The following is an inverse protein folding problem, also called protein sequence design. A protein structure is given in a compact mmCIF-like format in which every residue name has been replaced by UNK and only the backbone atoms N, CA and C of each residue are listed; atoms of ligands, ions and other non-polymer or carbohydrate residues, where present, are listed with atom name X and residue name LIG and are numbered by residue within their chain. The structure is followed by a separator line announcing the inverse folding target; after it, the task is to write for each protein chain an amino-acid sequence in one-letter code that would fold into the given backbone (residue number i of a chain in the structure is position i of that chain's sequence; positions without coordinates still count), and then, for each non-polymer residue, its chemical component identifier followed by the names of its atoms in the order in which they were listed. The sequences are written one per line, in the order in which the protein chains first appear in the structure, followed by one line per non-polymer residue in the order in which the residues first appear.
data_IF_875071504640
#
_entry.id   IF_875071504640
#
_cell.length_a   1.000
_cell.length_b   1.000
_cell.length_c   1.000
_cell.angle_alpha   90.00
_cell.angle_beta   90.00
_cell.angle_gamma   90.00
#
_symmetry.space_group_name_H-M   'P 1'
#
loop_
_entity.id
_entity.type
_entity.pdbx_description
1 polymer ?
#
# COMPACT_ATOMS: atom_id res chain seq x y z
N UNK A 1 16.80 7.98 -0.15
CA UNK A 1 16.87 7.52 -1.63
C UNK A 1 18.38 7.89 -1.92
N UNK A 2 19.34 8.68 -0.75
CA UNK A 2 20.79 9.04 -1.65
C UNK A 2 21.32 7.84 -1.58
N UNK A 3 20.58 6.69 -1.05
CA UNK A 3 21.85 5.61 -0.97
C UNK A 3 21.16 4.49 -2.02
N UNK A 4 20.41 4.62 -2.40
CA UNK A 4 19.79 4.08 -3.50
C UNK A 4 20.72 4.20 -4.62
N UNK A 5 20.47 5.67 -4.74
CA UNK A 5 21.21 6.01 -6.13
C UNK A 5 22.60 5.77 -6.52
N UNK A 6 23.14 5.77 -4.92
CA UNK A 6 24.64 5.44 -5.50
C UNK A 6 24.93 3.79 -5.48
N UNK A 7 23.48 2.99 -5.20
CA UNK A 7 23.84 1.46 -5.45
C UNK A 7 23.56 1.23 -6.31
N UNK A 8 22.20 1.70 -7.14
CA UNK A 8 22.07 1.31 -8.49
C UNK A 8 23.39 2.15 -9.18
N UNK A 9 24.11 3.18 -9.04
CA UNK A 9 25.37 2.91 -10.03
C UNK A 9 26.36 2.58 -9.62
N UNK A 10 26.51 1.86 -8.77
CA UNK A 10 27.57 1.57 -8.79
C UNK A 10 27.55 -0.26 -8.85
N UNK A 11 25.82 -0.68 -9.02
CA UNK A 11 25.69 -1.90 -9.86
C UNK A 11 25.72 -1.53 -11.32
N UNK A 12 25.38 -0.88 -11.98
CA UNK A 12 25.03 -0.57 -13.48
C UNK A 12 26.94 -0.21 -14.15
N UNK A 13 27.86 0.17 -13.36
CA UNK A 13 28.87 0.45 -13.36
C UNK A 13 29.44 -0.64 -13.18
N UNK A 14 29.43 -1.46 -12.46
CA UNK A 14 30.14 -2.78 -12.49
C UNK A 14 29.43 -4.09 -13.35
N UNK A 15 28.51 -3.72 -13.75
CA UNK A 15 27.69 -4.64 -15.01
C UNK A 15 28.42 -3.89 -16.73
N UNK A 16 28.58 -2.91 -15.90
CA UNK A 16 29.65 -2.15 -17.69
C UNK A 16 31.24 -3.07 -17.56
N UNK A 17 31.71 -3.12 -16.13
CA UNK A 17 33.06 -3.90 -16.21
C UNK A 17 32.97 -4.97 -16.97
N UNK A 18 31.76 -5.93 -16.60
CA UNK A 18 32.01 -7.50 -16.75
C UNK A 18 31.83 -7.20 -17.94
N UNK A 19 30.62 -6.61 -18.85
CA UNK A 19 30.75 -6.26 -19.88
C UNK A 19 32.13 -6.01 -21.26
N UNK A 20 32.77 -5.35 -20.63
CA UNK A 20 33.57 -5.30 -21.08
C UNK A 20 34.98 -6.50 -20.76
N UNK A 21 34.81 -6.67 -19.73
CA UNK A 21 35.53 -8.37 -19.57
C UNK A 21 35.01 -9.67 -20.18
N UNK A 22 34.25 -9.31 -20.62
CA UNK A 22 33.53 -10.43 -22.07
C UNK A 22 33.61 -10.23 -23.31
N UNK A 23 33.90 -8.83 -23.81
CA UNK A 23 34.33 -8.61 -25.07
C UNK A 23 32.50 -8.10 -25.30
N UNK A 24 31.85 -7.71 -24.91
CA UNK A 24 30.73 -7.31 -25.20
C UNK A 24 30.49 -6.06 -25.05
N UNK A 25 29.76 -5.00 -26.03
CA UNK A 25 28.95 -4.14 -26.70
C UNK A 25 29.26 -3.01 -24.84
N UNK A 26 29.80 -1.79 -24.89
CA UNK A 26 29.48 -1.50 -23.28
C UNK A 26 27.95 -0.59 -23.07
N UNK A 27 27.50 -0.25 -21.96
CA UNK A 27 26.20 0.20 -21.37
C UNK A 27 26.22 1.20 -22.00
N UNK A 28 25.21 2.35 -22.03
CA UNK A 28 25.57 3.90 -21.78
C UNK A 28 24.73 4.10 -19.82
N UNK A 29 25.37 3.99 -19.45
CA UNK A 29 26.18 4.17 -17.69
C UNK A 29 24.82 4.80 -17.92
N UNK A 30 24.94 5.84 -18.20
CA UNK A 30 23.47 7.34 -17.74
C UNK A 30 22.30 6.53 -17.83
N UNK A 31 21.68 6.28 -19.50
CA UNK A 31 20.59 5.61 -19.29
C UNK A 31 20.35 4.74 -18.51
N UNK A 32 21.16 3.75 -18.29
CA UNK A 32 20.72 2.62 -17.25
C UNK A 32 20.31 2.80 -16.16
N UNK A 33 21.37 3.79 -15.76
CA UNK A 33 20.80 4.84 -13.81
C UNK A 33 19.83 5.00 -14.29
N UNK A 34 19.28 5.78 -15.09
CA UNK A 34 17.81 6.41 -15.45
C UNK A 34 16.79 5.59 -15.17
N UNK A 35 17.05 4.27 -16.03
CA UNK A 35 16.07 3.38 -16.05
C UNK A 35 16.18 2.86 -14.68
N UNK A 36 17.17 2.38 -14.09
CA UNK A 36 16.78 1.75 -12.36
C UNK A 36 15.91 3.04 -11.36
N UNK A 37 16.34 4.57 -11.59
CA UNK A 37 16.03 5.11 -10.82
C UNK A 37 14.67 4.96 -10.98
N UNK A 38 14.11 5.22 -12.47
CA UNK A 38 12.45 5.21 -12.63
C UNK A 38 11.79 3.24 -11.73
N UNK A 39 12.82 2.59 -12.15
CA UNK A 39 12.14 1.18 -11.49
C UNK A 39 11.85 1.30 -9.75
N UNK A 40 13.72 1.84 -9.31
CA UNK A 40 13.34 1.95 -7.82
C UNK A 40 12.45 2.72 -7.15
N UNK A 41 11.84 4.25 -8.12
CA UNK A 41 10.64 5.07 -7.74
C UNK A 41 9.84 4.08 -7.55
N UNK A 42 8.82 3.75 -8.73
CA UNK A 42 7.97 2.91 -9.53
C UNK A 42 7.68 1.65 -7.60
N UNK A 43 8.84 1.14 -7.21
CA UNK A 43 8.52 0.10 -6.54
C UNK A 43 7.91 0.63 -5.16
N UNK A 44 8.56 1.93 -5.01
CA UNK A 44 8.53 2.76 -3.71
C UNK A 44 7.37 3.23 -4.23
N UNK A 45 6.37 3.56 -5.01
CA UNK A 45 5.14 4.40 -4.83
C UNK A 45 4.41 2.71 -4.66
N UNK A 46 4.70 1.39 -5.06
CA UNK A 46 3.70 0.89 -5.02
C UNK A 46 4.15 -0.01 -3.66
N UNK A 47 4.37 -0.01 -3.05
CA UNK A 47 4.97 -0.26 -1.68
C UNK A 47 4.04 0.51 -0.68
N UNK A 48 4.23 1.92 -0.93
CA UNK A 48 3.44 3.07 -0.06
C UNK A 48 1.94 2.80 -0.70
N UNK A 49 1.49 1.92 -1.59
CA UNK A 49 0.21 2.33 -2.24
C UNK A 49 -0.28 0.57 -1.34
N UNK A 50 0.46 -0.11 -1.22
CA UNK A 50 0.16 -1.16 -0.85
C UNK A 50 -0.55 -1.09 0.72
N UNK A 51 1.13 -0.54 1.64
CA UNK A 51 0.35 -0.16 3.00
C UNK A 51 -0.54 0.60 3.36
N UNK A 52 -1.26 1.89 2.17
CA UNK A 52 -2.42 2.32 2.15
C UNK A 52 -3.35 1.18 2.25
N UNK A 53 -3.39 0.56 1.17
CA UNK A 53 -4.43 -0.48 0.86
C UNK A 53 -4.66 -1.72 2.83
N UNK A 54 -3.43 -1.68 3.20
CA UNK A 54 -3.49 -2.33 4.20
C UNK A 54 -3.83 -1.71 5.37
N UNK A 55 -3.53 -0.59 5.64
CA UNK A 55 -4.52 0.27 6.52
C UNK A 55 -6.10 0.12 6.28
N UNK A 56 -6.24 0.26 5.00
CA UNK A 56 -7.56 0.85 4.44
C UNK A 56 -8.41 -0.61 4.92
N UNK A 57 -7.65 -1.86 4.77
CA UNK A 57 -8.29 -3.04 5.46
C UNK A 57 -8.71 -3.00 6.65
N UNK A 58 -7.50 -2.44 7.59
CA UNK A 58 -7.64 -2.82 8.77
C UNK A 58 -8.88 -2.10 9.91
N UNK A 59 -8.76 -0.74 9.28
CA UNK A 59 -9.37 0.46 9.31
C UNK A 59 -10.79 0.08 9.51
N UNK A 60 -11.00 -0.88 8.11
CA UNK A 60 -12.51 -1.03 7.80
C UNK A 60 -12.66 -2.58 8.71
N UNK A 61 -11.98 -3.20 9.18
CA UNK A 61 -12.31 -4.45 10.39
C UNK A 61 -12.61 -3.98 11.40
N UNK A 62 -11.93 -2.81 11.81
CA UNK A 62 -11.78 -2.34 13.35
C UNK A 62 -13.19 -1.67 13.26
N UNK A 63 -13.62 -0.43 12.35
CA UNK A 63 -15.19 -0.32 12.40
C UNK A 63 -16.36 -1.35 12.19
N UNK A 64 -16.28 -2.36 11.50
CA UNK A 64 -16.74 -3.48 11.51
C UNK A 64 -17.26 -4.21 12.79
N UNK A 65 -16.26 -4.28 13.61
CA UNK A 65 -16.08 -4.56 15.21
C UNK A 65 -16.49 -4.39 15.90
N UNK A 66 -16.39 -2.31 16.01
CA UNK A 66 -17.12 -1.84 16.73
C UNK A 66 -18.89 -1.93 16.32
N UNK A 67 -19.32 -1.80 15.41
CA UNK A 67 -20.68 -1.75 14.80
C UNK A 67 -21.20 -2.82 15.22
N UNK A 68 -20.39 -4.11 15.13
CA UNK A 68 -21.10 -5.13 15.78
C UNK A 68 -21.02 -5.42 17.31
N UNK A 69 -20.11 -4.78 18.31
CA UNK A 69 -20.08 -4.48 19.55
C UNK A 69 -21.41 -3.24 19.53
N UNK A 70 -21.63 -2.56 19.19
CA UNK A 70 -22.26 -1.02 19.15
C UNK A 70 -23.92 -2.31 19.41
N UNK A 71 -23.85 -2.81 18.73
CA UNK A 71 -25.43 -3.81 18.26
C UNK A 71 -25.46 -4.68 18.90
N UNK A 72 -24.41 -5.76 19.38
CA UNK A 72 -24.75 -6.66 20.93
C UNK A 72 -24.88 -5.38 21.86
N UNK A 73 -24.44 -4.44 22.46
CA UNK A 73 -24.57 -4.13 23.63
C UNK A 73 -25.86 -3.59 23.62
N UNK A 74 -26.46 -3.19 22.80
CA UNK A 74 -27.64 -2.40 22.52
C UNK A 74 -28.93 -3.79 22.52
N UNK A 75 -28.66 -4.74 22.79
CA UNK A 75 -29.58 -6.14 23.20
C UNK A 75 -29.89 -6.68 22.22
N UNK A 76 -28.87 -7.09 21.01
CA UNK A 76 -29.06 -7.89 19.86
C UNK A 76 -27.64 -8.97 19.68
N UNK A 77 -27.76 -9.91 21.05
CA UNK A 77 -26.52 -10.65 20.95
C UNK A 77 -26.16 -11.66 20.00
N UNK A 78 -26.92 -11.36 19.15
CA UNK A 78 -26.52 -12.93 18.19
C UNK A 78 -26.44 -11.92 16.60
N UNK A 79 -26.19 -10.95 16.54
CA UNK A 79 -26.09 -9.99 15.96
C UNK A 79 -24.28 -10.11 15.29
N UNK A 80 -23.80 -10.05 13.99
CA UNK A 80 -24.59 -10.33 12.84
C UNK A 80 -25.05 -11.67 12.51
N UNK A 81 -26.32 -11.85 12.55
CA UNK A 81 -27.44 -13.04 12.15
C UNK A 81 -27.11 -13.70 10.80
N UNK A 82 -27.46 -14.59 10.01
CA UNK A 82 -28.15 -15.10 8.74
C UNK A 82 -27.54 -14.28 7.35
N UNK A 83 -28.34 -13.97 6.65
CA UNK A 83 -27.97 -13.23 5.35
C UNK A 83 -28.16 -11.69 5.48
N UNK A 84 -29.28 -11.55 6.24
CA UNK A 84 -30.15 -9.80 5.85
C UNK A 84 -29.23 -9.08 7.12
N UNK A 85 -28.35 -9.82 8.00
CA UNK A 85 -28.03 -9.44 9.38
C UNK A 85 -26.50 -8.92 8.88
N UNK A 86 -26.08 -9.99 8.30
CA UNK A 86 -24.66 -9.79 7.81
C UNK A 86 -24.58 -8.61 6.34
N UNK A 87 -25.90 -8.49 5.69
CA UNK A 87 -25.52 -7.62 4.48
C UNK A 87 -26.02 -6.64 5.24
N UNK A 88 -26.80 -6.12 5.89
CA UNK A 88 -26.95 -5.27 7.00
C UNK A 88 -25.81 -4.94 7.87
N UNK A 89 -24.92 -5.34 8.14
CA UNK A 89 -23.37 -4.95 8.22
C UNK A 89 -22.49 -4.55 7.20
N UNK A 90 -22.66 -5.19 6.76
CA UNK A 90 -21.56 -4.72 5.48
C UNK A 90 -22.12 -3.35 4.79
N UNK A 91 -22.99 -3.16 4.96
CA UNK A 91 -23.85 -1.51 4.27
C UNK A 91 -23.33 -0.42 5.33
N UNK A 92 -23.45 -0.40 6.90
CA UNK A 92 -23.05 -0.25 7.94
C UNK A 92 -21.63 0.34 7.85
N UNK A 93 -21.02 -0.98 7.97
CA UNK A 93 -19.21 -0.68 7.36
C UNK A 93 -19.04 0.08 6.33
N UNK A 94 -19.80 0.49 5.04
CA UNK A 94 -18.94 0.70 3.86
C UNK A 94 -19.60 2.55 4.29
N UNK A 95 -20.74 2.44 4.73
CA UNK A 95 -21.17 4.00 5.16
C UNK A 95 -19.84 4.47 6.33
N UNK A 96 -19.97 4.04 7.03
CA UNK A 96 -19.09 4.64 7.80
C UNK A 96 -17.50 5.10 7.63
N UNK A 97 -17.33 3.84 7.33
CA UNK A 97 -15.79 3.84 6.27
C UNK A 97 -15.76 5.34 5.57
N UNK A 98 -16.82 5.51 4.54
CA UNK A 98 -17.02 6.36 3.45
C UNK A 98 -16.88 7.72 4.47
N UNK A 99 -17.33 8.07 5.86
CA UNK A 99 -17.55 8.77 6.46
C UNK A 99 -15.80 9.22 7.10
N UNK A 100 -15.64 8.03 8.00
CA UNK A 100 -14.37 8.07 8.18
C UNK A 100 -13.19 8.73 7.17
N UNK A 101 -13.44 8.36 5.90
CA UNK A 101 -12.50 8.84 5.24
C UNK A 101 -12.91 9.78 4.42
N UNK A 102 -13.69 10.91 4.53
CA UNK A 102 -14.71 12.01 4.58
C UNK A 102 -13.81 13.42 5.89
N UNK A 103 -14.36 12.71 6.55
CA UNK A 103 -13.71 13.21 7.86
C UNK A 103 -12.06 13.29 8.34
N UNK A 104 -11.85 12.31 8.28
CA UNK A 104 -10.20 12.22 8.44
C UNK A 104 -8.97 12.36 7.65
N UNK A 105 -9.68 12.95 6.24
CA UNK A 105 -8.93 14.05 5.67
C UNK A 105 -8.83 15.50 6.20
N UNK A 106 -9.80 15.77 7.18
CA UNK A 106 -9.76 16.73 7.53
C UNK A 106 -9.02 17.09 9.34
N UNK A 107 -8.52 16.17 9.64
CA UNK A 107 -7.55 15.65 11.06
C UNK A 107 -6.44 15.69 10.61
N UNK A 108 -5.65 15.89 9.42
CA UNK A 108 -4.07 15.53 9.17
C UNK A 108 -3.48 17.51 9.19
N UNK A 109 -3.55 17.26 10.20
CA UNK A 109 -2.34 18.66 10.81
C UNK A 109 -0.51 17.67 11.23
#
# INVERSE_FOLDING_TARGET
MIENDAEIRRTVLARDALRKEAHLPPLNVEQEVEKGRKLAASKAASERYQEQCDEYASDRQRIRDEIIAEMRTGGNTTYPNGWAGKYHLSTLVEKRFQSFLLNGVGDAK
#
